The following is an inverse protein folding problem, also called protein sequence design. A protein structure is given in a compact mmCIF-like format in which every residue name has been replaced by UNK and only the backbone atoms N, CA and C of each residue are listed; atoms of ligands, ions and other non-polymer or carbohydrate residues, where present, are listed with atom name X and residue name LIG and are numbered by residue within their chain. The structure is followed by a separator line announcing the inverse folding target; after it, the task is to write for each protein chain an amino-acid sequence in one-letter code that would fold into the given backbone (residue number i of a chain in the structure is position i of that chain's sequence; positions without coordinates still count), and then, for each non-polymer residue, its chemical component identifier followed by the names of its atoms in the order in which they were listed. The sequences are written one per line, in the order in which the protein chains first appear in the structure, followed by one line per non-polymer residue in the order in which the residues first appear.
data_IF_090053504661
#
_entry.id   IF_090053504661
#
_cell.length_a   1.000
_cell.length_b   1.000
_cell.length_c   1.000
_cell.angle_alpha   90.00
_cell.angle_beta   90.00
_cell.angle_gamma   90.00
#
_symmetry.space_group_name_H-M   'P 1'
#
loop_
_entity.id
_entity.type
_entity.pdbx_description
1 polymer ?
#
# COMPACT_ATOMS: atom_id res chain seq x y z
N UNK A 1 10.59 37.33 13.77
CA UNK A 1 11.39 36.92 12.59
C UNK A 1 10.48 35.67 12.25
N UNK A 2 10.31 35.76 10.89
CA UNK A 2 9.69 34.63 10.05
C UNK A 2 10.03 33.55 9.90
N UNK A 3 9.23 33.04 10.07
CA UNK A 3 9.61 31.60 10.04
C UNK A 3 9.76 30.52 8.57
N UNK A 4 11.10 30.04 8.27
CA UNK A 4 11.75 29.99 7.42
C UNK A 4 10.26 28.43 6.59
N UNK A 5 9.96 28.04 7.42
CA UNK A 5 8.91 27.15 6.72
C UNK A 5 7.50 27.11 6.09
N UNK A 6 7.18 28.69 6.23
CA UNK A 6 6.26 29.79 5.36
C UNK A 6 6.82 30.40 4.36
N UNK A 7 7.91 30.19 4.16
CA UNK A 7 8.77 30.90 2.69
C UNK A 7 8.09 30.87 1.46
N UNK A 8 7.20 31.99 0.96
CA UNK A 8 5.78 31.28 -0.15
C UNK A 8 7.09 31.25 -1.37
N UNK A 9 6.45 29.77 -1.57
CA UNK A 9 7.27 29.52 -2.59
C UNK A 9 7.18 30.55 -4.26
N UNK A 10 8.34 30.49 -4.55
CA UNK A 10 8.76 31.99 -5.66
C UNK A 10 7.83 31.85 -6.67
N UNK A 11 7.41 32.85 -6.85
CA UNK A 11 6.52 33.41 -7.86
C UNK A 11 6.09 32.38 -9.26
N UNK A 12 4.94 32.14 -8.86
CA UNK A 12 4.76 31.32 -10.47
C UNK A 12 5.00 31.89 -11.45
N UNK A 13 4.71 31.43 -12.93
CA UNK A 13 4.99 32.40 -13.40
C UNK A 13 3.45 33.06 -14.60
N UNK A 14 2.98 34.39 -14.29
CA UNK A 14 2.19 35.14 -14.50
C UNK A 14 1.71 34.26 -16.26
N UNK A 15 0.12 32.97 -15.41
CA UNK A 15 -0.46 32.70 -16.47
C UNK A 15 -2.10 33.46 -16.67
N UNK A 16 -2.66 33.64 -17.32
CA UNK A 16 -3.83 34.10 -17.37
C UNK A 16 -4.73 33.43 -16.73
N UNK A 17 -6.11 33.47 -16.31
CA UNK A 17 -6.75 32.53 -16.17
C UNK A 17 -7.77 31.25 -17.07
N UNK A 18 -8.02 30.47 -16.52
CA UNK A 18 -8.45 29.48 -17.66
C UNK A 18 -9.81 29.45 -17.72
N UNK A 19 -10.54 30.34 -17.04
CA UNK A 19 -11.64 30.68 -17.35
C UNK A 19 -11.92 31.12 -18.47
N UNK A 20 -13.32 30.62 -18.98
CA UNK A 20 -13.45 31.55 -20.29
C UNK A 20 -14.25 32.63 -19.80
N UNK A 21 -13.74 34.24 -20.57
CA UNK A 21 -14.02 35.45 -20.24
C UNK A 21 -13.08 36.01 -19.04
N UNK A 22 -12.43 35.12 -18.06
CA UNK A 22 -11.41 36.04 -17.29
C UNK A 22 -10.47 36.57 -17.91
N UNK A 23 -9.79 37.74 -17.45
CA UNK A 23 -8.66 38.34 -17.88
C UNK A 23 -7.50 38.47 -16.09
N UNK A 24 -8.24 37.58 -15.94
CA UNK A 24 -7.52 37.84 -14.03
C UNK A 24 -6.22 36.99 -14.36
N UNK A 25 -5.05 37.35 -13.12
CA UNK A 25 -3.96 36.40 -13.26
C UNK A 25 -4.43 35.14 -12.12
N UNK A 26 -3.52 33.98 -12.95
CA UNK A 26 -4.08 32.48 -12.66
C UNK A 26 -2.75 32.05 -11.64
N UNK A 27 -3.26 32.39 -10.55
CA UNK A 27 -1.73 32.04 -9.62
C UNK A 27 -2.31 30.74 -8.53
N UNK A 28 -3.40 30.43 -8.69
CA UNK A 28 -4.01 29.04 -8.26
C UNK A 28 -4.32 28.13 -9.00
N UNK A 29 -3.65 26.79 -8.84
CA UNK A 29 -3.74 25.38 -9.56
C UNK A 29 -4.91 24.65 -8.89
N UNK A 30 -5.35 24.06 -9.47
CA UNK A 30 -6.78 23.29 -9.50
C UNK A 30 -6.42 21.57 -10.52
N UNK A 31 -6.77 20.92 -9.98
CA UNK A 31 -6.68 19.43 -10.69
C UNK A 31 -7.67 19.46 -11.96
N UNK A 32 -7.36 18.62 -13.05
CA UNK A 32 -8.60 18.18 -14.14
C UNK A 32 -9.31 17.48 -13.85
N UNK A 33 -8.86 16.52 -13.01
CA UNK A 33 -9.30 15.14 -13.24
C UNK A 33 -9.06 14.95 -11.79
N UNK A 34 -9.79 13.76 -11.39
CA UNK A 34 -9.85 12.62 -10.17
C UNK A 34 -8.75 11.54 -10.94
N UNK A 35 -8.74 11.07 -11.54
CA UNK A 35 -7.26 10.54 -12.42
C UNK A 35 -6.61 11.10 -12.78
N UNK A 36 -6.32 12.39 -13.31
CA UNK A 36 -5.37 12.62 -13.54
C UNK A 36 -4.51 14.20 -12.69
N UNK A 37 -4.38 13.34 -12.01
CA UNK A 37 -3.38 14.58 -10.92
C UNK A 37 -2.22 15.46 -10.69
N UNK A 38 -1.77 15.27 -11.46
CA UNK A 38 -0.83 15.95 -12.84
C UNK A 38 -0.99 17.27 -13.63
N UNK A 39 -2.26 16.74 -14.45
CA UNK A 39 -2.58 18.00 -15.08
C UNK A 39 -3.75 19.09 -14.02
N UNK A 40 -3.25 20.17 -14.03
CA UNK A 40 -4.05 21.39 -13.72
C UNK A 40 -4.22 22.35 -14.72
N UNK A 41 -5.07 23.35 -14.38
CA UNK A 41 -5.95 24.59 -14.55
C UNK A 41 -5.30 25.58 -13.69
N UNK A 42 -5.57 26.50 -14.09
CA UNK A 42 -4.63 28.01 -13.46
C UNK A 42 -5.87 28.78 -13.54
N UNK A 43 -6.39 29.40 -12.13
CA UNK A 43 -7.19 30.20 -11.86
C UNK A 43 -7.02 31.31 -11.01
N UNK A 44 -7.74 32.22 -10.98
CA UNK A 44 -7.71 33.49 -10.40
C UNK A 44 -8.53 32.77 -8.35
N UNK A 45 -8.05 33.93 -7.28
CA UNK A 45 -8.94 33.52 -6.92
C UNK A 45 -10.39 33.11 -5.92
N UNK A 46 -10.94 33.86 -7.50
CA UNK A 46 -12.42 33.78 -7.31
C UNK A 46 -13.37 32.54 -8.00
N UNK A 47 -11.96 32.26 -9.54
CA UNK A 47 -12.76 31.51 -10.02
C UNK A 47 -12.21 29.87 -9.23
N UNK A 48 -11.10 29.59 -8.55
CA UNK A 48 -10.89 28.58 -7.93
C UNK A 48 -11.51 28.45 -6.79
N UNK A 49 -12.15 29.21 -6.22
CA UNK A 49 -13.37 29.28 -4.74
C UNK A 49 -14.30 28.15 -5.45
N UNK A 50 -15.20 28.73 -6.90
CA UNK A 50 -16.08 28.62 -7.64
C UNK A 50 -15.64 27.18 -8.08
N UNK A 51 -14.57 26.50 -8.31
CA UNK A 51 -14.28 24.92 -8.94
C UNK A 51 -13.93 24.62 -7.72
N UNK A 52 -13.72 25.27 -7.01
CA UNK A 52 -13.84 23.88 -5.46
C UNK A 52 -14.43 23.58 -5.10
N UNK A 53 -15.69 24.55 -5.31
CA UNK A 53 -17.02 24.29 -4.57
C UNK A 53 -17.96 23.27 -5.24
N UNK A 54 -18.08 23.56 -6.57
CA UNK A 54 -18.20 22.71 -7.68
C UNK A 54 -17.72 21.43 -8.10
N UNK A 55 -16.22 21.01 -7.14
CA UNK A 55 -15.47 19.34 -7.06
C UNK A 55 -16.13 18.62 -5.99
N UNK A 56 -17.07 17.46 -6.66
CA UNK A 56 -16.98 16.30 -5.97
C UNK A 56 -16.42 14.93 -6.45
N UNK A 57 -15.31 14.50 -5.68
CA UNK A 57 -14.17 13.90 -6.00
C UNK A 57 -14.88 12.42 -6.09
N UNK A 58 -16.35 12.05 -5.91
CA UNK A 58 -16.94 11.39 -6.28
C UNK A 58 -18.24 11.16 -7.21
N UNK A 59 -18.07 12.52 -7.80
CA UNK A 59 -19.24 12.12 -8.70
C UNK A 59 -19.02 11.51 -9.83
N UNK A 60 -20.18 10.29 -10.41
CA UNK A 60 -20.22 9.23 -10.78
C UNK A 60 -19.78 7.67 -10.33
N UNK A 61 -19.57 7.69 -9.36
CA UNK A 61 -18.86 6.43 -8.41
C UNK A 61 -20.71 6.00 -7.86
N UNK A 62 -20.78 5.03 -7.90
CA UNK A 62 -21.58 3.57 -7.45
C UNK A 62 -21.76 3.86 -6.00
N UNK A 63 -22.40 3.20 -5.29
CA UNK A 63 -22.15 3.15 -3.41
C UNK A 63 -21.31 2.55 -3.37
N UNK A 64 -21.03 1.08 -4.22
CA UNK A 64 -20.64 -0.36 -4.07
C UNK A 64 -18.85 0.71 -4.26
N UNK A 65 -18.81 1.05 -4.91
CA UNK A 65 -16.70 1.96 -5.81
C UNK A 65 -16.83 2.85 -4.29
N UNK A 66 -17.81 3.99 -3.39
CA UNK A 66 -17.59 4.70 -2.56
C UNK A 66 -16.55 3.95 -1.63
N UNK A 67 -17.97 2.97 -0.94
CA UNK A 67 -17.31 1.68 0.02
C UNK A 67 -15.89 1.02 -0.03
N UNK A 68 -16.03 0.81 -1.22
CA UNK A 68 -14.43 0.34 -1.87
C UNK A 68 -13.55 1.29 -1.59
N UNK A 69 -13.54 2.46 -1.89
CA UNK A 69 -12.67 3.27 -1.41
C UNK A 69 -12.66 3.82 -0.05
N UNK A 70 -13.33 4.13 0.89
CA UNK A 70 -13.96 3.79 2.27
C UNK A 70 -13.05 3.10 2.74
N UNK A 71 -13.19 1.97 2.40
CA UNK A 71 -12.17 0.91 2.78
C UNK A 71 -10.88 0.32 2.79
N UNK A 72 -10.19 1.11 1.65
CA UNK A 72 -9.24 1.21 0.76
C UNK A 72 -8.16 2.59 1.87
N UNK A 73 -8.97 3.48 2.11
CA UNK A 73 -8.30 4.69 3.07
C UNK A 73 -8.41 4.61 4.68
N UNK A 74 -9.09 3.19 5.16
CA UNK A 74 -8.47 2.78 6.67
C UNK A 74 -7.16 2.55 6.74
N UNK A 75 -6.96 1.73 5.28
CA UNK A 75 -5.32 1.67 5.09
C UNK A 75 -4.13 2.09 4.48
N UNK A 76 -4.75 3.48 4.46
CA UNK A 76 -3.75 4.89 3.68
C UNK A 76 -3.85 4.40 1.92
N UNK A 77 -4.84 3.67 1.39
CA UNK A 77 -4.35 3.24 0.08
C UNK A 77 -3.34 2.21 0.07
N UNK A 78 -2.87 1.74 0.98
CA UNK A 78 -1.48 0.61 1.12
C UNK A 78 -2.44 -0.63 1.05
N UNK A 79 -1.84 -1.49 -0.35
CA UNK A 79 -2.70 -3.05 -0.03
C UNK A 79 -2.22 -3.91 1.17
N UNK A 80 -2.88 -4.11 1.80
CA UNK A 80 -2.82 -5.34 3.09
C UNK A 80 -3.20 -6.13 2.39
N UNK A 81 -2.34 -7.73 3.19
CA UNK A 81 -2.52 -8.61 2.89
C UNK A 81 -2.95 -9.45 4.36
N UNK A 82 -3.61 -10.72 4.17
CA UNK A 82 -3.27 -11.57 5.14
C UNK A 82 -2.58 -11.97 5.54
N UNK A 83 -2.10 -12.50 7.14
CA UNK A 83 -1.07 -12.93 7.55
C UNK A 83 -0.50 -14.31 6.70
N UNK A 84 0.50 -14.39 6.30
CA UNK A 84 0.80 -15.45 5.48
C UNK A 84 0.56 -15.43 3.98
N UNK A 85 0.01 -14.36 3.37
CA UNK A 85 -0.36 -14.40 1.82
C UNK A 85 0.67 -13.74 1.06
N UNK A 86 1.30 -12.67 1.85
CA UNK A 86 2.48 -11.82 0.57
C UNK A 86 4.09 -12.76 0.64
N UNK A 87 4.21 -13.96 1.37
CA UNK A 87 5.14 -14.51 1.64
C UNK A 87 4.74 -15.73 1.09
N UNK A 88 5.39 -16.52 0.30
CA UNK A 88 5.26 -17.58 -0.68
C UNK A 88 6.30 -18.78 0.62
N UNK A 89 6.38 -19.58 0.25
CA UNK A 89 6.85 -20.68 0.60
C UNK A 89 8.26 -20.55 0.31
N UNK A 90 9.26 -20.35 1.92
CA UNK A 90 10.45 -19.83 1.44
C UNK A 90 11.14 -18.80 1.71
N UNK A 91 10.07 -18.16 1.65
CA UNK A 91 9.84 -16.51 2.20
C UNK A 91 10.93 -15.97 3.40
N UNK A 92 10.95 -16.92 4.30
CA UNK A 92 11.63 -16.83 6.09
C UNK A 92 12.75 -17.42 5.37
N UNK A 93 13.32 -18.10 4.90
CA UNK A 93 14.59 -18.64 4.14
C UNK A 93 16.01 -17.44 3.37
N UNK A 94 15.09 -16.55 2.87
CA UNK A 94 15.47 -15.47 1.87
C UNK A 94 15.65 -13.99 2.91
N UNK A 95 15.16 -14.42 4.08
CA UNK A 95 15.38 -12.68 4.66
C UNK A 95 16.69 -13.16 5.21
N UNK A 96 17.36 -12.10 5.35
CA UNK A 96 18.58 -12.07 6.27
C UNK A 96 18.45 -12.08 7.33
N UNK A 97 18.36 -12.53 8.30
CA UNK A 97 18.21 -13.08 9.88
C UNK A 97 18.90 -12.98 10.29
N UNK A 98 19.71 -12.46 11.31
CA UNK A 98 21.15 -12.65 11.55
C UNK A 98 20.68 -13.75 13.16
N UNK A 99 19.82 -13.45 13.28
CA UNK A 99 19.29 -13.78 14.69
C UNK A 99 18.54 -15.34 15.01
N UNK A 100 18.49 -15.88 13.64
CA UNK A 100 17.91 -17.02 13.41
C UNK A 100 16.57 -17.14 13.54
N UNK A 101 15.48 -16.10 14.29
CA UNK A 101 14.25 -15.92 14.79
C UNK A 101 13.11 -16.66 13.85
N UNK A 102 13.44 -16.76 12.56
CA UNK A 102 12.89 -16.94 11.49
C UNK A 102 13.04 -17.76 9.84
N UNK A 103 14.75 -18.11 9.86
CA UNK A 103 14.88 -19.18 9.33
C UNK A 103 14.69 -20.34 10.32
N UNK A 104 14.08 -21.26 9.96
CA UNK A 104 13.73 -22.50 10.92
C UNK A 104 15.01 -23.09 11.21
N UNK A 105 16.20 -22.45 11.07
CA UNK A 105 17.63 -23.25 11.83
C UNK A 105 17.76 -23.30 13.03
N UNK A 106 17.83 -24.15 13.86
CA UNK A 106 18.16 -23.94 15.09
C UNK A 106 19.85 -23.50 15.29
N UNK A 107 19.84 -22.85 16.22
CA UNK A 107 21.33 -22.46 16.31
C UNK A 107 21.98 -23.38 17.06
N UNK A 108 22.80 -23.22 15.90
CA UNK A 108 24.13 -24.47 16.58
C UNK A 108 24.63 -25.78 15.24
N UNK A 109 24.17 -25.26 14.13
CA UNK A 109 24.63 -26.44 13.28
C UNK A 109 26.09 -26.01 12.34
N UNK A 110 27.56 -25.28 13.37
CA UNK A 110 28.88 -25.44 12.66
C UNK A 110 29.07 -26.32 11.87
N UNK A 111 29.69 -26.15 10.79
CA UNK A 111 29.86 -27.21 9.79
C UNK A 111 31.07 -28.34 10.45
N UNK A 112 30.70 -29.42 10.01
CA UNK A 112 30.97 -30.46 10.21
C UNK A 112 30.31 -31.82 8.53
N UNK A 113 30.90 -31.47 7.61
CA UNK A 113 31.16 -33.05 7.40
C UNK A 113 30.36 -33.79 6.14
N UNK A 114 30.90 -33.19 4.84
CA UNK A 114 30.55 -33.79 3.84
C UNK A 114 30.71 -35.66 4.16
N UNK A 115 29.50 -36.51 3.84
CA UNK A 115 29.79 -37.64 3.95
C UNK A 115 28.64 -38.55 3.07
N UNK A 116 28.15 -38.89 1.82
CA UNK A 116 28.00 -39.44 1.12
C UNK A 116 27.25 -41.02 1.95
N UNK A 117 25.54 -40.79 1.89
CA UNK A 117 25.26 -42.26 2.55
C UNK A 117 24.00 -42.00 2.06
N UNK A 118 23.16 -43.12 1.18
CA UNK A 118 21.90 -43.43 0.97
C UNK A 118 21.41 -44.03 2.22
N UNK A 119 20.20 -43.41 2.32
CA UNK A 119 19.13 -45.02 3.36
C UNK A 119 18.03 -44.40 3.08
N UNK A 120 16.98 -44.70 2.47
CA UNK A 120 15.43 -45.59 2.51
C UNK A 120 14.64 -43.67 3.17
N UNK A 121 13.70 -43.87 2.50
CA UNK A 121 12.40 -43.04 2.30
C UNK A 121 11.54 -44.01 3.29
N UNK A 122 11.37 -44.17 4.80
CA UNK A 122 10.17 -44.40 5.64
C UNK A 122 8.71 -44.01 5.30
N UNK A 123 8.03 -44.30 4.80
CA UNK A 123 6.54 -44.05 4.74
C UNK A 123 5.71 -43.66 5.78
N UNK A 124 6.24 -44.28 7.33
CA UNK A 124 5.23 -44.18 8.51
C UNK A 124 5.24 -42.82 8.68
N UNK A 125 5.49 -42.15 8.44
CA UNK A 125 5.35 -41.11 9.40
C UNK A 125 4.75 -39.73 8.60
N UNK A 126 3.23 -40.26 8.05
CA UNK A 126 2.37 -39.02 8.05
C UNK A 126 1.48 -38.13 9.01
N UNK A 127 2.15 -36.72 9.18
CA UNK A 127 1.41 -36.23 9.84
C UNK A 127 0.04 -35.85 9.83
N UNK A 128 -0.78 -36.03 10.72
CA UNK A 128 -2.49 -35.78 10.74
C UNK A 128 -2.66 -34.60 10.44
N UNK A 129 -3.78 -34.66 9.45
CA UNK A 129 -4.31 -33.00 9.25
C UNK A 129 -5.07 -32.46 10.41
N UNK A 130 -5.05 -30.99 10.50
CA UNK A 130 -5.60 -30.17 11.28
C UNK A 130 -7.02 -30.85 11.93
N UNK A 131 -7.81 -30.77 10.98
CA UNK A 131 -9.22 -31.72 10.96
C UNK A 131 -9.04 -33.00 11.72
N UNK A 132 -8.43 -33.83 11.69
CA UNK A 132 -7.70 -35.43 11.96
C UNK A 132 -7.84 -35.23 13.79
N UNK A 133 -6.83 -34.14 13.85
CA UNK A 133 -6.34 -34.19 14.90
C UNK A 133 -7.68 -33.43 16.18
N UNK A 134 -8.47 -32.67 15.68
CA UNK A 134 -9.41 -31.93 16.24
C UNK A 134 -10.56 -33.17 16.78
N UNK A 135 -10.91 -34.03 16.10
CA UNK A 135 -12.01 -35.64 15.67
C UNK A 135 -11.03 -36.44 16.92
N UNK A 136 -10.17 -36.34 16.79
CA UNK A 136 -9.57 -37.12 18.10
C UNK A 136 -9.65 -36.82 19.17
N UNK A 137 -9.45 -35.83 19.60
CA UNK A 137 -10.50 -34.84 20.86
C UNK A 137 -11.44 -35.08 21.49
N UNK A 138 -12.57 -35.36 20.39
CA UNK A 138 -14.05 -35.03 20.65
C UNK A 138 -14.30 -37.01 20.61
N UNK A 139 -13.65 -37.89 20.75
CA UNK A 139 -13.93 -39.24 20.89
C UNK A 139 -13.54 -39.86 22.50
N UNK A 140 -13.64 -39.17 24.00
CA UNK A 140 -14.24 -39.76 24.84
C UNK A 140 -15.27 -40.10 25.27
#
# INVERSE_FOLDING_TARGET
MSDPIFEAAASAPMRPCDHPGCIGVGDFRAPKSRLDLHDYHWFCLEHVRAYNSAWNYYAGMSDAEIEAEIRHDTVWQRPSWRLGDRHGPGYADRMRDPLGVFSGRPEGAGERGRRNGDQSRDPARRALSAREQALAVFEI
#
